data_IF_129247168000
#
_entry.id   IF_129247168000
#
_cell.length_a   1.000
_cell.length_b   1.000
_cell.length_c   1.000
_cell.angle_alpha   90.00
_cell.angle_beta   90.00
_cell.angle_gamma   90.00
#
_symmetry.space_group_name_H-M   'P 1'
#
loop_
_entity.id
_entity.type
_entity.pdbx_description
1 polymer ?
#
# COMPACT_ATOMS: atom_id res chain seq x y z
N UNK A 1 -25.16 -37.84 17.06
CA UNK A 1 -24.56 -37.42 16.25
C UNK A 1 -23.19 -38.20 17.27
N UNK A 2 -21.95 -38.68 16.75
CA UNK A 2 -20.92 -39.07 17.36
C UNK A 2 -19.94 -37.84 17.96
N UNK A 3 -19.80 -38.44 19.62
CA UNK A 3 -19.03 -37.39 20.08
C UNK A 3 -17.65 -37.65 19.54
N UNK A 4 -16.79 -37.17 19.45
CA UNK A 4 -15.55 -36.69 19.33
C UNK A 4 -14.89 -36.99 20.68
N UNK A 5 -13.75 -38.13 20.14
CA UNK A 5 -12.80 -38.79 21.48
C UNK A 5 -11.63 -37.69 21.99
N UNK A 6 -11.53 -37.80 22.83
CA UNK A 6 -10.36 -36.18 23.04
C UNK A 6 -9.30 -36.15 22.36
N UNK A 7 -8.80 -37.49 21.78
CA UNK A 7 -7.44 -36.91 21.08
C UNK A 7 -7.82 -35.80 19.48
N UNK A 8 -9.51 -36.56 19.21
CA UNK A 8 -9.94 -35.98 17.81
C UNK A 8 -9.92 -34.33 18.42
N UNK A 9 -10.43 -33.83 19.86
CA UNK A 9 -10.81 -32.68 19.97
C UNK A 9 -9.42 -31.94 20.37
N UNK A 10 -8.35 -32.54 20.87
CA UNK A 10 -7.09 -31.76 21.08
C UNK A 10 -6.53 -32.09 19.62
N UNK A 11 -6.53 -32.56 18.39
CA UNK A 11 -6.01 -32.23 17.42
C UNK A 11 -6.97 -30.89 16.83
N UNK A 12 -7.90 -30.98 17.12
CA UNK A 12 -8.75 -29.57 15.94
C UNK A 12 -8.56 -28.35 17.21
N UNK A 13 -8.86 -28.80 17.89
CA UNK A 13 -8.87 -27.44 19.21
C UNK A 13 -6.90 -27.08 18.48
N UNK A 14 -5.83 -27.72 18.54
CA UNK A 14 -4.69 -27.35 17.89
C UNK A 14 -4.54 -26.85 16.58
N UNK A 15 -5.62 -27.32 15.55
CA UNK A 15 -5.34 -26.78 14.25
C UNK A 15 -6.22 -25.56 14.31
N UNK A 16 -7.11 -25.26 14.78
CA UNK A 16 -8.00 -24.14 14.75
C UNK A 16 -6.68 -22.83 15.97
N UNK A 17 -6.02 -23.30 16.53
CA UNK A 17 -5.03 -22.15 17.47
C UNK A 17 -4.09 -21.79 16.14
N UNK A 18 -3.52 -22.72 15.33
CA UNK A 18 -2.59 -22.56 14.67
C UNK A 18 -2.85 -21.49 13.36
N UNK A 19 -3.97 -22.41 12.79
CA UNK A 19 -4.83 -21.49 11.77
C UNK A 19 -4.64 -20.12 12.21
N UNK A 20 -5.59 -19.57 13.27
CA UNK A 20 -5.42 -18.53 13.87
C UNK A 20 -4.70 -17.78 13.88
N UNK A 21 -2.96 -18.11 14.11
CA UNK A 21 -2.30 -17.55 14.25
C UNK A 21 -1.34 -17.70 12.88
N UNK A 22 -1.61 -18.30 12.09
CA UNK A 22 -1.39 -18.16 10.24
C UNK A 22 -2.24 -16.84 9.82
N UNK A 23 -3.37 -16.83 10.20
CA UNK A 23 -4.58 -15.70 9.57
C UNK A 23 -4.07 -14.52 10.01
N UNK A 24 -3.37 -14.01 11.58
CA UNK A 24 -3.34 -12.77 11.97
C UNK A 24 -1.67 -12.85 11.29
N UNK A 25 -0.55 -13.47 11.49
CA UNK A 25 0.68 -13.13 10.71
C UNK A 25 0.38 -12.72 8.96
N UNK A 26 -0.49 -13.37 8.57
CA UNK A 26 -0.96 -13.11 6.99
C UNK A 26 -1.15 -11.64 6.90
N UNK A 27 -2.10 -11.07 8.15
CA UNK A 27 -2.32 -9.37 8.09
C UNK A 27 -1.58 -8.71 8.61
N UNK A 28 -0.55 -9.24 9.43
CA UNK A 28 0.20 -8.14 9.50
C UNK A 28 1.27 -8.04 8.40
N UNK A 29 1.37 -9.16 7.70
CA UNK A 29 2.02 -8.98 6.66
C UNK A 29 1.55 -7.81 5.50
N UNK A 30 0.47 -7.80 5.32
CA UNK A 30 -0.47 -7.21 4.26
C UNK A 30 -0.38 -6.00 5.04
N UNK A 31 -0.57 -5.31 6.50
CA UNK A 31 -0.37 -4.03 6.74
C UNK A 31 0.98 -3.65 6.53
N UNK A 32 2.45 -4.42 6.94
CA UNK A 32 3.35 -4.00 6.17
C UNK A 32 3.59 -3.74 5.10
N UNK A 33 3.28 -4.31 3.75
CA UNK A 33 3.72 -4.37 2.74
C UNK A 33 2.30 -3.18 1.87
N UNK A 34 1.16 -2.88 2.77
CA UNK A 34 0.20 -1.44 2.38
C UNK A 34 1.03 -0.16 2.70
N UNK A 35 2.17 -0.48 4.03
CA UNK A 35 2.69 0.63 4.62
C UNK A 35 3.40 1.13 3.37
N UNK A 36 4.34 -0.08 2.78
CA UNK A 36 5.61 0.18 2.19
C UNK A 36 5.17 1.05 0.77
N UNK A 37 3.77 0.46 -0.02
CA UNK A 37 3.49 1.28 -0.87
C UNK A 37 2.68 2.65 -0.75
N UNK A 38 1.80 2.69 0.38
CA UNK A 38 2.14 4.16 0.43
C UNK A 38 3.37 5.23 0.84
N UNK A 39 4.48 4.53 1.23
CA UNK A 39 5.81 5.18 1.34
C UNK A 39 6.21 5.29 -0.35
N UNK A 40 6.12 4.75 -1.24
CA UNK A 40 6.62 4.94 -2.03
C UNK A 40 5.41 5.23 -3.11
N UNK A 41 4.55 6.12 -2.78
CA UNK A 41 3.65 6.47 -3.67
C UNK A 41 3.68 7.68 -3.01
N UNK A 42 3.89 8.78 -2.12
CA UNK A 42 4.71 9.71 -1.28
C UNK A 42 6.46 9.88 -2.04
N UNK A 43 6.91 9.34 -2.36
CA UNK A 43 8.44 9.37 -2.94
C UNK A 43 8.34 9.86 -4.32
N UNK A 44 7.11 8.76 -4.96
CA UNK A 44 6.79 9.43 -6.60
C UNK A 44 6.39 10.55 -6.52
N UNK A 45 5.34 10.63 -5.46
CA UNK A 45 4.54 12.17 -5.79
C UNK A 45 5.90 13.62 -5.47
N UNK A 46 6.87 13.42 -4.93
CA UNK A 46 7.45 14.39 -4.42
C UNK A 46 8.49 14.18 -5.80
N UNK A 47 8.90 13.02 -6.29
CA UNK A 47 9.61 12.79 -7.62
C UNK A 47 9.33 13.80 -8.89
N UNK A 48 7.30 13.65 -8.91
CA UNK A 48 6.65 14.21 -9.98
C UNK A 48 6.70 15.64 -9.37
N UNK A 49 6.73 16.03 -8.28
CA UNK A 49 6.68 18.14 -7.81
C UNK A 49 8.04 18.17 -8.38
N UNK A 50 9.13 17.79 -8.00
CA UNK A 50 10.43 18.13 -7.91
C UNK A 50 10.63 18.36 -9.75
N UNK A 51 10.09 17.41 -10.80
CA UNK A 51 10.21 17.66 -12.06
C UNK A 51 9.14 18.29 -12.68
N UNK A 52 8.30 18.73 -12.15
CA UNK A 52 7.18 19.72 -12.41
C UNK A 52 7.53 21.22 -12.48
N UNK A 53 8.18 21.56 -11.02
CA UNK A 53 9.20 22.52 -10.76
C UNK A 53 10.56 22.52 -11.90
N UNK A 54 11.21 21.74 -12.74
CA UNK A 54 12.31 21.83 -13.10
C UNK A 54 11.14 21.74 -14.61
N UNK A 55 10.61 21.81 -14.98
CA UNK A 55 9.43 21.91 -16.55
C UNK A 55 9.17 23.15 -16.32
N UNK A 56 8.42 23.61 -15.21
CA UNK A 56 8.30 25.49 -15.07
C UNK A 56 9.53 25.94 -15.36
N UNK A 57 10.38 26.00 -14.30
CA UNK A 57 11.77 26.81 -14.55
C UNK A 57 12.46 26.77 -15.98
N UNK A 58 12.11 25.58 -16.97
CA UNK A 58 12.54 25.76 -18.41
C UNK A 58 11.79 26.72 -19.42
N UNK A 59 10.05 26.32 -18.73
CA UNK A 59 9.48 27.26 -19.68
C UNK A 59 9.50 28.41 -19.48
N UNK A 60 9.71 29.01 -18.34
CA UNK A 60 10.07 30.35 -17.83
C UNK A 60 11.55 30.90 -18.81
N UNK A 61 12.34 30.23 -18.25
CA UNK A 61 13.69 30.41 -19.19
C UNK A 61 13.46 30.66 -20.62
N UNK A 62 12.32 29.59 -21.80
CA UNK A 62 12.44 29.75 -22.70
C UNK A 62 11.53 30.49 -23.34
N UNK A 63 10.48 31.73 -22.40
CA UNK A 63 9.26 32.40 -22.51
C UNK A 63 8.44 31.23 -23.29
N UNK A 64 7.63 30.10 -23.12
CA UNK A 64 7.18 29.31 -23.54
C UNK A 64 6.11 29.50 -22.41
N UNK A 65 4.93 29.09 -22.84
CA UNK A 65 3.75 28.75 -21.79
C UNK A 65 3.87 27.20 -21.48
N UNK A 66 3.42 26.98 -19.53
CA UNK A 66 3.41 25.97 -18.83
C UNK A 66 2.40 25.21 -19.11
N UNK A 67 2.16 24.13 -20.14
CA UNK A 67 0.82 22.93 -20.21
C UNK A 67 0.51 22.18 -19.46
N UNK A 68 1.77 21.83 -18.51
CA UNK A 68 1.61 21.29 -17.30
C UNK A 68 1.27 21.67 -15.80
N UNK A 69 1.09 22.95 -15.78
CA UNK A 69 0.42 23.94 -14.73
C UNK A 69 -1.03 23.68 -15.08
N UNK A 70 -1.84 23.31 -15.54
CA UNK A 70 -3.34 23.57 -15.88
C UNK A 70 -3.77 22.32 -15.65
N UNK A 71 -2.74 20.97 -15.53
CA UNK A 71 -3.64 19.74 -15.00
C UNK A 71 -3.55 19.55 -13.46
N UNK A 72 -3.45 20.80 -12.42
CA UNK A 72 -3.90 20.78 -10.98
C UNK A 72 -5.71 20.54 -11.04
N UNK A 73 -6.10 20.73 -12.05
CA UNK A 73 -7.60 20.79 -11.54
C UNK A 73 -8.48 19.16 -11.57
N UNK A 74 -7.76 18.03 -11.79
CA UNK A 74 -8.17 17.40 -12.07
C UNK A 74 -8.19 15.47 -11.11
N UNK A 75 -9.21 15.81 -10.46
CA UNK A 75 -9.78 14.78 -9.54
C UNK A 75 -8.89 14.87 -8.11
N UNK A 76 -9.51 14.33 -7.01
CA UNK A 76 -9.83 14.31 -5.33
C UNK A 76 -9.81 12.74 -5.24
#
# INVERSE_FOLDING_TARGET
MPVLTDQQRKFYETTLQVTKQEVNDLKDQIEEELAKVKDRIAELQSAINASKQMYAAACNRLGVNNDMEDEEGGES
#
